data_IF_159124636188
#
_entry.id   IF_159124636188
#
_cell.length_a   1.000
_cell.length_b   1.000
_cell.length_c   1.000
_cell.angle_alpha   90.00
_cell.angle_beta   90.00
_cell.angle_gamma   90.00
#
_symmetry.space_group_name_H-M   'P 1'
#
loop_
_entity.id
_entity.type
_entity.pdbx_description
1 polymer ?
#
# COMPACT_ATOMS: atom_id res chain seq x y z
N UNK A 1 -24.16 22.21 5.74
CA UNK A 1 -23.09 21.79 6.36
C UNK A 1 -22.72 20.00 5.98
N UNK A 2 -22.47 19.90 5.56
CA UNK A 2 -21.18 18.35 4.82
C UNK A 2 -21.59 17.72 6.53
N UNK A 3 -22.01 16.49 6.78
CA UNK A 3 -21.63 15.49 7.91
C UNK A 3 -20.35 14.98 7.92
N UNK A 4 -19.66 15.07 8.80
CA UNK A 4 -18.59 14.02 9.31
C UNK A 4 -18.97 13.04 8.99
N UNK A 5 -18.15 11.79 7.94
CA UNK A 5 -18.62 10.63 7.64
C UNK A 5 -18.44 10.06 9.20
N UNK A 6 -19.06 9.29 9.31
CA UNK A 6 -18.85 8.20 10.96
C UNK A 6 -17.83 7.31 10.64
N UNK A 7 -16.43 7.10 11.48
CA UNK A 7 -15.17 6.18 11.53
C UNK A 7 -15.94 4.79 11.00
N UNK A 8 -15.32 4.40 10.15
CA UNK A 8 -16.14 3.14 10.38
C UNK A 8 -15.27 1.92 11.92
N UNK A 9 -16.09 0.94 12.41
CA UNK A 9 -15.89 0.19 13.39
C UNK A 9 -14.29 -0.43 13.72
N UNK A 10 -13.79 -0.57 14.81
CA UNK A 10 -12.35 -0.44 15.14
C UNK A 10 -12.71 -1.76 14.72
N UNK A 11 -11.50 -2.01 13.91
CA UNK A 11 -10.90 -3.20 13.96
C UNK A 11 -10.14 -3.75 15.79
N UNK A 12 -10.68 -5.34 16.01
CA UNK A 12 -9.61 -5.61 17.54
C UNK A 12 -8.68 -5.94 16.88
N UNK A 13 -7.60 -6.43 18.07
CA UNK A 13 -6.38 -6.73 17.79
C UNK A 13 -6.38 -8.10 17.21
N UNK A 14 -5.72 -8.79 16.12
CA UNK A 14 -5.82 -9.82 15.58
C UNK A 14 -6.72 -10.05 14.59
N UNK A 15 -6.82 -8.80 13.29
CA UNK A 15 -7.58 -8.80 12.15
C UNK A 15 -6.43 -9.59 11.19
N UNK A 16 -6.75 -9.96 10.45
CA UNK A 16 -6.27 -10.44 8.94
C UNK A 16 -5.25 -9.17 8.51
N UNK A 17 -3.75 -9.52 8.17
CA UNK A 17 -3.08 -8.38 7.47
C UNK A 17 -3.92 -7.81 6.32
N UNK A 18 -3.54 -6.31 5.80
CA UNK A 18 -4.06 -5.86 4.76
C UNK A 18 -4.25 -6.37 3.31
N UNK A 19 -5.46 -7.17 3.03
CA UNK A 19 -5.75 -8.07 2.22
C UNK A 19 -5.29 -7.92 0.80
N UNK A 20 -4.43 -8.41 0.35
CA UNK A 20 -4.20 -7.80 -1.28
C UNK A 20 -5.22 -8.38 -2.07
N UNK A 21 -5.18 -7.34 -3.18
CA UNK A 21 -6.29 -7.70 -4.21
C UNK A 21 -6.52 -8.79 -4.48
N UNK A 22 -7.29 -9.87 -4.16
CA UNK A 22 -8.15 -11.26 -3.68
C UNK A 22 -8.52 -12.18 -4.91
N UNK A 23 -7.73 -11.25 -6.29
CA UNK A 23 -7.92 -11.86 -7.36
C UNK A 23 -6.56 -12.43 -7.22
N UNK A 24 -5.66 -12.29 -6.51
CA UNK A 24 -4.12 -12.93 -6.09
C UNK A 24 -4.57 -13.73 -4.76
N UNK A 25 -4.68 -15.24 -4.95
CA UNK A 25 -4.70 -15.98 -3.75
C UNK A 25 -3.15 -16.55 -3.83
N UNK A 26 -2.74 -16.28 -3.24
CA UNK A 26 -1.22 -17.55 -3.03
C UNK A 26 -1.53 -18.59 -2.27
N UNK A 27 -1.21 -19.96 -3.10
CA UNK A 27 -1.60 -21.37 -2.58
C UNK A 27 -1.02 -21.10 -0.93
N UNK A 28 -1.92 -22.20 -0.28
CA UNK A 28 -1.46 -22.08 1.49
C UNK A 28 -0.37 -22.73 1.73
N UNK A 29 0.69 -23.16 0.67
CA UNK A 29 2.00 -23.81 0.69
C UNK A 29 3.37 -23.11 1.23
N UNK A 30 2.88 -21.59 0.76
CA UNK A 30 4.32 -20.81 0.69
C UNK A 30 4.16 -19.41 1.43
N UNK A 31 3.68 -19.19 2.83
CA UNK A 31 3.91 -17.98 3.26
C UNK A 31 5.62 -17.76 3.75
N UNK A 32 6.21 -17.67 2.58
CA UNK A 32 7.69 -17.46 2.37
C UNK A 32 7.34 -15.46 2.82
N UNK A 33 8.26 -15.15 3.52
CA UNK A 33 8.11 -13.54 4.16
C UNK A 33 8.67 -12.96 3.16
N UNK A 34 7.58 -11.72 2.59
CA UNK A 34 7.89 -10.58 1.60
C UNK A 34 8.57 -9.31 1.89
N UNK A 35 9.78 -9.01 1.28
CA UNK A 35 10.30 -7.83 1.42
C UNK A 35 11.62 -7.58 2.11
N UNK A 36 12.40 -7.42 1.76
CA UNK A 36 14.21 -7.21 2.41
C UNK A 36 14.89 -8.89 2.75
N UNK A 37 16.01 -8.85 2.56
CA UNK A 37 17.01 -9.96 2.52
C UNK A 37 16.69 -10.40 4.46
N UNK A 38 16.01 -9.62 5.17
CA UNK A 38 15.93 -9.48 6.37
C UNK A 38 14.26 -10.44 6.91
N UNK A 39 13.49 -10.36 6.03
CA UNK A 39 12.34 -11.03 5.87
C UNK A 39 11.19 -10.06 6.80
N UNK A 40 11.27 -9.35 7.04
CA UNK A 40 10.71 -8.32 7.81
C UNK A 40 9.32 -7.03 7.09
N UNK A 41 9.32 -6.75 5.78
CA UNK A 41 9.10 -5.98 4.56
C UNK A 41 7.80 -6.04 4.92
N UNK A 42 6.81 -7.14 5.01
CA UNK A 42 5.77 -7.31 5.51
C UNK A 42 4.89 -6.65 6.62
N UNK A 43 5.94 -6.39 7.60
CA UNK A 43 5.42 -6.40 8.78
C UNK A 43 6.02 -5.09 9.08
N UNK A 44 6.88 -3.98 8.29
CA UNK A 44 6.92 -3.33 7.82
C UNK A 44 6.07 -2.04 7.68
N UNK A 45 5.17 -2.83 6.49
CA UNK A 45 4.40 -2.08 5.50
C UNK A 45 3.00 -2.12 6.18
N UNK A 46 2.40 -2.76 7.06
CA UNK A 46 1.63 -2.89 7.75
C UNK A 46 1.48 -2.23 9.22
N UNK A 47 2.84 -1.81 10.01
CA UNK A 47 3.07 -0.80 11.25
C UNK A 47 2.87 0.04 10.17
N UNK A 48 3.51 0.85 9.32
CA UNK A 48 3.94 2.09 9.04
C UNK A 48 2.29 2.37 8.22
N UNK A 49 1.52 1.79 7.34
CA UNK A 49 0.15 1.95 6.83
C UNK A 49 -0.70 2.14 8.61
N UNK A 50 -0.62 1.60 9.59
CA UNK A 50 -1.19 1.79 10.58
C UNK A 50 -0.61 3.14 11.23
N UNK A 51 0.49 3.18 11.12
CA UNK A 51 0.71 4.14 12.27
C UNK A 51 0.37 5.32 11.69
N UNK A 52 0.26 5.62 10.11
CA UNK A 52 -0.43 6.80 9.52
C UNK A 52 -1.84 6.68 9.28
N UNK A 53 -2.69 5.78 9.54
CA UNK A 53 -3.86 5.73 9.61
C UNK A 53 -4.31 6.40 11.22
N UNK A 54 -3.74 6.00 12.44
CA UNK A 54 -3.78 6.53 13.86
C UNK A 54 -3.71 7.91 13.72
N UNK A 55 -2.58 8.39 13.28
CA UNK A 55 -2.14 9.78 13.23
C UNK A 55 -3.42 10.68 12.20
N UNK A 56 -4.14 10.18 11.46
CA UNK A 56 -5.29 11.29 10.70
C UNK A 56 -6.70 10.52 11.71
N UNK A 57 -6.81 9.78 12.44
CA UNK A 57 -7.61 9.28 13.36
C UNK A 57 -7.78 10.48 14.14
N UNK A 58 -6.63 11.10 14.77
CA UNK A 58 -6.88 11.66 15.96
C UNK A 58 -6.42 10.88 17.00
N UNK A 59 -6.07 10.16 17.04
CA UNK A 59 -5.04 9.24 18.30
C UNK A 59 -3.94 10.33 18.19
N UNK A 60 -3.54 9.91 19.30
CA UNK A 60 -2.28 10.60 20.17
C UNK A 60 -1.07 9.53 19.05
N UNK A 61 -0.10 10.57 18.72
CA UNK A 61 1.14 9.92 17.92
C UNK A 61 1.38 8.40 18.80
N UNK A 62 0.93 7.21 17.45
CA UNK A 62 1.35 5.75 17.96
C UNK A 62 2.68 5.58 18.47
N UNK A 63 3.20 4.58 19.74
CA UNK A 63 4.19 4.25 19.67
C UNK A 63 4.51 3.02 18.76
N UNK A 64 5.61 3.29 17.80
CA UNK A 64 5.96 2.45 16.64
C UNK A 64 6.46 0.80 17.37
N UNK A 65 7.70 1.41 18.68
CA UNK A 65 7.75 -0.16 18.87
C UNK A 65 6.62 -0.87 19.58
N UNK A 66 5.27 -0.32 20.14
CA UNK A 66 4.32 -0.98 20.69
C UNK A 66 3.46 -1.51 19.21
N UNK A 67 3.27 -1.35 18.21
CA UNK A 67 2.62 -1.74 16.85
C UNK A 67 3.80 -2.62 16.32
N UNK A 68 4.82 -2.95 16.54
CA UNK A 68 5.70 -4.03 16.12
C UNK A 68 5.15 -4.99 17.12
N UNK A 69 5.51 -4.67 18.41
CA UNK A 69 5.25 -6.04 19.20
C UNK A 69 3.63 -6.68 19.24
N UNK A 70 2.97 -5.82 18.98
CA UNK A 70 1.54 -6.33 18.53
C UNK A 70 1.55 -7.03 17.21
N UNK A 71 2.26 -6.59 16.14
CA UNK A 71 1.87 -6.82 15.14
C UNK A 71 2.53 -8.47 15.18
N UNK A 72 3.89 -8.80 15.43
CA UNK A 72 4.65 -9.00 15.75
C UNK A 72 4.60 -10.24 16.67
N UNK A 73 3.12 -10.55 16.96
CA UNK A 73 2.87 -10.97 18.10
C UNK A 73 3.90 -11.70 19.42
N UNK A 74 5.05 -10.20 19.34
CA UNK A 74 5.81 -10.42 20.89
C UNK A 74 7.29 -11.15 20.16
N UNK A 75 7.21 -11.95 19.04
CA UNK A 75 8.19 -12.70 19.14
C UNK A 75 9.29 -11.76 18.60
N UNK A 76 10.13 -10.74 18.08
CA UNK A 76 11.08 -10.58 17.75
C UNK A 76 11.51 -9.51 19.37
N UNK A 77 13.27 -9.85 19.23
CA UNK A 77 13.63 -9.55 20.08
C UNK A 77 13.70 -8.07 19.91
N UNK A 78 13.98 -7.38 21.28
CA UNK A 78 14.30 -6.14 21.78
C UNK A 78 14.83 -4.99 20.75
N UNK A 79 15.91 -5.62 20.05
CA UNK A 79 17.19 -4.70 19.70
C UNK A 79 16.33 -4.71 18.08
N UNK A 80 15.79 -5.67 17.65
CA UNK A 80 14.88 -5.70 16.32
C UNK A 80 14.02 -4.89 16.37
N UNK A 81 13.14 -4.44 17.30
CA UNK A 81 12.11 -3.98 17.56
C UNK A 81 12.62 -2.01 17.88
N UNK A 82 13.73 -2.15 18.54
CA UNK A 82 13.99 -0.68 18.47
C UNK A 82 14.66 -0.01 17.02
N UNK A 83 15.57 -1.05 15.95
CA UNK A 83 16.00 -0.63 15.11
C UNK A 83 14.87 -0.25 13.91
N UNK A 84 13.85 -1.37 13.73
CA UNK A 84 12.54 -1.45 12.78
C UNK A 84 11.54 -0.45 13.38
N UNK A 85 11.65 -0.07 14.61
CA UNK A 85 10.94 1.21 14.98
C UNK A 85 11.67 2.79 14.35
N UNK A 86 12.92 2.65 14.53
CA UNK A 86 13.68 3.75 14.63
C UNK A 86 13.14 4.31 12.70
N UNK A 87 13.47 3.12 12.09
CA UNK A 87 13.43 2.98 10.45
C UNK A 87 11.63 3.58 9.94
N UNK A 88 10.72 2.56 11.01
CA UNK A 88 9.44 3.57 10.66
C UNK A 88 9.25 4.79 10.78
N UNK A 89 9.55 5.30 12.14
CA UNK A 89 9.85 6.64 12.27
C UNK A 89 10.08 7.59 11.72
N UNK A 90 11.93 7.34 11.33
CA UNK A 90 11.37 8.12 10.24
C UNK A 90 11.05 7.82 8.95
N UNK A 91 10.38 7.29 8.08
CA UNK A 91 9.20 7.44 6.85
C UNK A 91 8.61 7.83 7.50
N UNK A 92 7.38 7.78 8.67
CA UNK A 92 6.34 8.59 8.99
C UNK A 92 7.12 10.30 9.27
N UNK A 93 8.23 10.60 9.93
CA UNK A 93 8.79 11.93 9.55
C UNK A 93 8.99 12.25 8.33
N UNK A 94 9.16 11.44 7.21
CA UNK A 94 9.50 12.03 5.98
C UNK A 94 7.77 12.21 4.95
N UNK A 95 6.93 11.54 5.37
CA UNK A 95 5.76 11.86 5.18
C UNK A 95 5.30 12.96 5.81
N UNK A 96 5.02 13.21 7.53
CA UNK A 96 4.62 14.47 7.72
C UNK A 96 5.04 15.34 7.15
N UNK A 97 6.23 15.47 6.51
CA UNK A 97 6.96 16.66 5.85
C UNK A 97 6.58 16.76 4.18
N UNK A 98 5.62 15.67 3.58
CA UNK A 98 5.19 15.93 2.03
C UNK A 98 4.18 16.79 1.76
N UNK A 99 3.96 17.22 1.03
CA UNK A 99 2.87 17.54 0.11
C UNK A 99 1.63 16.68 0.44
N UNK A 100 1.50 15.52 0.14
CA UNK A 100 0.52 14.55 0.82
C UNK A 100 -0.06 14.86 2.06
N UNK A 101 0.87 14.85 2.93
CA UNK A 101 -0.17 14.90 4.60
C UNK A 101 -0.14 16.74 4.41
N UNK A 102 0.31 17.40 4.16
CA UNK A 102 -0.33 18.77 4.08
C UNK A 102 -1.55 18.67 3.25
N UNK A 103 -2.23 18.48 2.24
CA UNK A 103 -3.18 18.11 1.72
C UNK A 103 -4.13 17.06 2.23
N UNK A 104 -4.05 16.45 2.54
CA UNK A 104 -4.70 15.01 4.05
C UNK A 104 -5.46 16.07 4.98
N UNK A 105 -4.55 17.06 5.62
CA UNK A 105 -4.59 17.84 6.79
C UNK A 105 -5.70 19.19 6.67
N UNK A 106 -6.06 19.23 5.51
CA UNK A 106 -7.08 20.22 5.16
C UNK A 106 -8.12 19.96 5.60
N UNK A 107 -9.05 20.55 5.92
CA UNK A 107 -9.82 20.26 6.75
C UNK A 107 -11.11 19.79 5.47
N UNK A 108 -11.31 20.70 4.34
CA UNK A 108 -12.10 20.29 3.39
C UNK A 108 -12.34 18.92 2.50
N UNK A 109 -10.71 17.91 2.93
CA UNK A 109 -10.24 16.98 2.54
C UNK A 109 -10.68 15.75 3.27
N UNK A 110 -11.80 14.83 2.64
CA UNK A 110 -12.26 13.84 3.21
C UNK A 110 -11.07 12.74 2.80
N UNK A 111 -10.92 12.18 4.24
CA UNK A 111 -9.55 10.97 3.74
C UNK A 111 -10.54 9.38 4.37
N UNK A 112 -10.12 8.81 3.76
CA UNK A 112 -10.49 6.92 3.88
C UNK A 112 -9.26 6.51 3.66
N UNK A 113 -8.20 5.44 5.27
CA UNK A 113 -7.48 5.10 4.77
C UNK A 113 -8.19 3.52 5.45
N UNK A 114 -7.41 2.58 4.98
CA UNK A 114 -7.32 0.80 4.61
C UNK A 114 -9.13 0.72 4.35
N UNK A 115 -9.37 1.86 3.15
CA UNK A 115 -10.73 1.71 2.50
C UNK A 115 -10.85 0.19 1.96
N UNK A 116 -12.11 -0.66 2.24
CA UNK A 116 -11.95 -2.30 2.20
C UNK A 116 -13.00 -1.71 0.77
N UNK A 117 -12.43 -2.66 -0.63
CA UNK A 117 -13.40 -3.07 -1.62
C UNK A 117 -13.67 -4.00 -2.09
N UNK A 118 -14.67 -4.49 -2.76
CA UNK A 118 -14.54 -5.67 -3.71
C UNK A 118 -15.72 -5.15 -5.00
N UNK A 119 -15.41 -5.49 -6.01
CA UNK A 119 -15.74 -5.45 -7.30
C UNK A 119 -15.82 -6.70 -7.90
N UNK A 120 -16.73 -6.66 -9.05
CA UNK A 120 -16.84 -7.52 -9.85
C UNK A 120 -16.06 -6.71 -11.41
N UNK A 121 -14.91 -7.37 -11.71
CA UNK A 121 -13.82 -6.64 -12.86
C UNK A 121 -14.38 -8.32 -14.20
N UNK A 122 -15.69 -7.69 -14.40
CA UNK A 122 -15.90 -8.09 -15.75
C UNK A 122 -15.92 -9.95 -15.80
N UNK A 123 -16.75 -10.20 -14.79
CA UNK A 123 -16.24 -11.83 -14.31
C UNK A 123 -15.20 -12.18 -13.43
N UNK A 124 -14.44 -11.03 -12.88
CA UNK A 124 -13.38 -11.60 -12.49
C UNK A 124 -13.37 -10.77 -11.16
N UNK A 125 -14.22 -11.49 -9.80
CA UNK A 125 -13.79 -11.08 -8.38
C UNK A 125 -12.85 -10.66 -8.11
N UNK A 126 -12.81 -9.30 -7.60
CA UNK A 126 -11.90 -8.69 -6.80
C UNK A 126 -11.76 -7.55 -5.76
N UNK A 127 -10.90 -7.94 -4.60
CA UNK A 127 -11.63 -7.20 -3.73
C UNK A 127 -10.41 -7.05 -2.66
N UNK A 128 -9.75 -6.31 -1.76
CA UNK A 128 -8.87 -5.65 -0.89
C UNK A 128 -8.96 -4.48 -0.06
N UNK A 129 -7.99 -4.04 0.34
CA UNK A 129 -8.34 -2.89 1.01
C UNK A 129 -6.99 -1.34 0.25
N UNK A 130 -7.95 -0.48 0.08
CA UNK A 130 -6.59 0.73 -0.45
C UNK A 130 -6.58 1.56 0.52
N UNK A 131 -4.96 1.30 0.53
CA UNK A 131 -4.45 2.39 1.68
C UNK A 131 -4.53 3.59 2.20
N UNK A 132 -5.27 4.54 1.08
CA UNK A 132 -5.53 6.07 0.80
C UNK A 132 -6.58 5.90 -0.55
N UNK A 133 -7.66 6.54 0.15
CA UNK A 133 -8.36 7.44 -1.09
C UNK A 133 -8.76 8.45 0.13
N UNK A 134 -8.82 9.79 -0.84
CA UNK A 134 -9.30 11.30 -0.70
C UNK A 134 -9.91 11.77 -1.39
N UNK A 135 -10.56 12.63 -1.39
CA UNK A 135 -11.28 13.67 -2.07
C UNK A 135 -10.66 15.07 -1.70
N UNK A 136 -10.69 16.06 -2.63
CA UNK A 136 -9.98 17.27 -2.56
C UNK A 136 -10.94 17.97 -3.42
N UNK A 137 -10.47 19.37 -3.82
CA UNK A 137 -11.39 20.03 -4.68
C UNK A 137 -11.74 20.03 -6.50
N UNK A 138 -10.10 18.76 -6.71
CA UNK A 138 -9.95 18.12 -7.87
C UNK A 138 -10.66 17.34 -8.38
N UNK A 139 -11.02 16.36 -7.50
CA UNK A 139 -11.80 14.89 -7.70
C UNK A 139 -11.17 14.10 -6.64
N UNK A 140 -11.37 12.60 -6.84
CA UNK A 140 -10.89 11.91 -6.15
C UNK A 140 -9.00 11.20 -6.28
N UNK A 141 -8.69 10.81 -5.15
CA UNK A 141 -7.53 9.96 -5.57
C UNK A 141 -7.22 9.35 -4.78
N UNK A 142 -6.72 7.87 -5.60
CA UNK A 142 -6.44 6.74 -4.75
C UNK A 142 -4.41 7.12 -4.74
N UNK A 143 -4.20 6.63 -3.35
CA UNK A 143 -2.63 6.32 -2.97
C UNK A 143 -2.19 5.49 -2.29
N UNK A 144 -1.39 4.68 -2.47
CA UNK A 144 -0.69 3.23 -2.08
C UNK A 144 0.83 3.58 -1.48
N UNK A 145 1.17 3.31 -0.20
CA UNK A 145 1.84 3.40 0.11
C UNK A 145 2.99 2.28 0.04
N UNK A 146 4.67 2.62 -0.05
CA UNK A 146 5.53 1.13 -0.65
C UNK A 146 6.59 1.75 0.81
N UNK A 147 7.23 0.96 1.19
CA UNK A 147 8.35 1.15 2.03
C UNK A 147 9.60 0.29 1.37
N UNK A 148 9.44 0.26 0.56
CA UNK A 148 10.67 -0.55 -0.04
C UNK A 148 11.78 0.81 -0.52
N UNK A 149 13.18 0.45 -0.87
CA UNK A 149 14.00 1.47 -0.91
C UNK A 149 14.23 0.90 -2.70
N UNK A 150 14.45 2.28 -3.28
CA UNK A 150 14.54 2.41 -4.64
C UNK A 150 15.84 1.69 -5.28
N UNK A 151 16.97 1.50 -4.18
CA UNK A 151 18.20 1.19 -4.68
C UNK A 151 18.84 1.37 -5.85
N UNK A 152 18.78 2.44 -6.23
CA UNK A 152 19.16 2.94 -7.86
C UNK A 152 18.44 3.03 -8.84
N UNK A 153 17.14 1.96 -8.59
CA UNK A 153 16.48 2.52 -9.53
C UNK A 153 15.30 3.64 -9.27
N UNK A 154 15.09 4.41 -10.21
CA UNK A 154 14.29 5.09 -10.74
C UNK A 154 12.55 4.99 -10.29
N UNK A 155 11.93 6.04 -10.13
CA UNK A 155 10.35 5.80 -9.24
C UNK A 155 9.56 4.86 -10.52
N UNK A 156 9.72 5.30 -11.76
CA UNK A 156 9.22 4.54 -12.43
C UNK A 156 9.42 3.35 -12.46
N UNK A 157 11.18 2.54 -12.27
CA UNK A 157 11.51 1.11 -12.90
C UNK A 157 10.79 0.14 -11.22
N UNK A 158 10.83 1.46 -10.32
CA UNK A 158 9.92 0.70 -8.85
C UNK A 158 8.59 0.85 -8.55
N UNK A 159 8.10 1.82 -9.88
CA UNK A 159 6.29 1.42 -9.58
C UNK A 159 6.10 0.33 -10.31
N UNK A 160 6.64 -0.23 -11.67
CA UNK A 160 6.45 -1.23 -12.24
C UNK A 160 5.56 -2.35 -11.87
N UNK A 161 5.95 -3.18 -10.75
CA UNK A 161 5.22 -4.38 -9.90
C UNK A 161 3.89 -3.76 -9.37
N UNK A 162 3.04 -2.13 -9.51
CA UNK A 162 2.40 -2.19 -8.54
C UNK A 162 1.03 -1.46 -9.61
N UNK A 163 1.91 -1.00 -10.77
CA UNK A 163 0.78 -0.59 -11.48
C UNK A 163 -0.94 -1.38 -11.71
N UNK A 164 -0.73 -2.79 -11.91
CA UNK A 164 -2.03 -3.63 -11.96
C UNK A 164 -2.80 -3.45 -10.50
N UNK A 165 -1.83 -3.03 -9.55
CA UNK A 165 -2.47 -3.19 -8.08
C UNK A 165 -3.36 -1.90 -7.65
N UNK A 166 -2.70 -0.69 -8.37
CA UNK A 166 -3.26 0.65 -8.55
C UNK A 166 -3.88 0.98 -9.46
N UNK A 167 -3.79 0.20 -10.35
CA UNK A 167 -5.08 0.39 -11.72
C UNK A 167 -6.53 -0.20 -11.12
N UNK A 168 -6.29 -1.44 -10.63
CA UNK A 168 -7.42 -1.87 -10.01
C UNK A 168 -8.15 -1.16 -9.22
N UNK A 169 -7.19 -0.38 -7.97
CA UNK A 169 -7.70 0.15 -6.99
C UNK A 169 -8.28 2.11 -7.60
N UNK A 170 -7.51 2.57 -8.86
CA UNK A 170 -8.39 3.49 -9.29
C UNK A 170 -9.62 2.78 -10.08
N UNK A 171 -9.64 1.65 -10.48
CA UNK A 171 -11.02 1.16 -11.33
C UNK A 171 -11.93 0.61 -10.41
N UNK A 172 -12.07 0.25 -9.06
CA UNK A 172 -13.03 0.46 -7.98
C UNK A 172 -13.57 1.47 -7.77
N UNK A 173 -12.77 2.57 -7.54
CA UNK A 173 -13.19 3.88 -6.94
C UNK A 173 -13.90 4.57 -8.39
N UNK A 174 -13.38 4.50 -9.29
CA UNK A 174 -14.05 5.42 -10.92
C UNK A 174 -15.59 4.09 -10.37
N UNK A 175 -15.30 3.09 -10.39
CA UNK A 175 -16.77 2.52 -10.66
C UNK A 175 -18.26 2.61 -9.77
N UNK A 176 -17.25 2.65 -8.21
CA UNK A 176 -17.86 3.00 -6.91
C UNK A 176 -18.72 4.75 -7.47
N UNK A 177 -17.87 5.62 -7.68
CA UNK A 177 -18.24 7.07 -7.70
C UNK A 177 -18.20 7.62 -9.05
N UNK A 178 -18.45 7.09 -10.10
CA UNK A 178 -18.81 7.30 -11.67
C UNK A 178 -17.78 8.44 -12.14
N UNK A 179 -16.45 9.01 -11.21
CA UNK A 179 -15.34 9.84 -11.65
C UNK A 179 -14.25 8.46 -11.04
N UNK A 180 -13.22 8.85 -12.67
CA UNK A 180 -11.79 8.89 -12.86
C UNK A 180 -10.83 8.93 -11.15
N UNK A 181 -10.52 8.37 -10.59
CA UNK A 181 -9.29 9.20 -9.73
C UNK A 181 -8.17 9.17 -10.53
N UNK A 182 -7.53 10.49 -9.61
CA UNK A 182 -5.72 10.44 -9.86
C UNK A 182 -5.13 9.20 -9.33
N UNK A 183 -3.94 8.66 -9.73
CA UNK A 183 -3.43 7.49 -8.69
C UNK A 183 -1.87 7.68 -9.00
N UNK A 184 -1.67 7.02 -7.46
CA UNK A 184 -0.35 7.21 -6.86
C UNK A 184 0.61 6.41 -6.06
N UNK A 185 1.58 6.41 -6.37
CA UNK A 185 2.46 5.59 -4.95
C UNK A 185 3.03 6.61 -4.15
N UNK A 186 3.24 6.29 -3.11
CA UNK A 186 4.51 6.97 -2.14
C UNK A 186 5.33 6.11 -2.03
N UNK A 187 6.75 6.42 -1.76
CA UNK A 187 7.44 6.00 -1.41
C UNK A 187 7.75 6.48 -0.52
N UNK A 188 7.32 5.21 1.20
CA UNK A 188 7.79 6.20 2.41
C UNK A 188 9.14 6.39 2.48
N UNK A 189 10.05 6.17 2.19
CA UNK A 189 11.38 6.12 2.22
C UNK A 189 11.88 6.99 1.89
N UNK A 190 11.65 7.57 0.23
CA UNK A 190 12.38 8.52 0.11
C UNK A 190 11.43 9.64 0.57
N UNK A 191 10.18 9.55 0.45
CA UNK A 191 9.01 10.77 0.44
C UNK A 191 8.83 11.18 -0.28
N UNK A 192 9.21 10.42 -1.94
CA UNK A 192 8.56 10.24 -2.93
C UNK A 192 7.12 9.92 -3.48
N UNK A 193 6.36 11.08 -4.27
CA UNK A 193 5.06 10.44 -4.75
C UNK A 193 5.37 10.50 -6.41
N UNK A 194 4.97 9.20 -6.62
CA UNK A 194 4.87 9.15 -8.00
C UNK A 194 3.34 8.52 -8.84
N UNK A 195 3.01 9.72 -9.64
CA UNK A 195 1.62 9.02 -10.08
C UNK A 195 2.11 8.68 -12.09
N UNK A 196 1.72 7.18 -11.60
CA UNK A 196 2.01 6.42 -13.85
C UNK A 196 1.20 7.32 -14.30
N UNK A 197 1.55 7.71 -15.23
CA UNK A 197 0.69 7.79 -16.31
C UNK A 197 -0.39 7.03 -17.02
N UNK A 198 -1.77 7.47 -17.55
CA UNK A 198 -3.14 6.96 -17.38
C UNK A 198 -2.60 5.92 -18.40
N UNK A 199 -2.03 5.79 -19.41
CA UNK A 199 -1.52 4.77 -20.57
C UNK A 199 -0.87 3.64 -19.95
N UNK A 200 0.31 3.79 -18.63
CA UNK A 200 0.79 2.76 -18.02
C UNK A 200 0.00 2.02 -17.51
N UNK A 201 -0.86 3.20 -16.48
CA UNK A 201 -2.02 1.87 -15.83
C UNK A 201 -3.05 1.24 -16.70
N UNK A 202 -3.52 1.57 -17.79
CA UNK A 202 -4.06 0.77 -18.85
C UNK A 202 -3.87 -0.56 -19.49
N UNK A 203 -2.57 -0.17 -19.57
CA UNK A 203 -1.76 -1.20 -20.60
C UNK A 203 -0.86 -2.22 -19.23
N UNK A 204 -1.59 -2.02 -17.97
CA UNK A 204 -1.42 -2.75 -16.87
C UNK A 204 -2.23 -3.42 -16.95
N UNK A 205 -3.40 -2.97 -16.92
CA UNK A 205 -4.34 -3.54 -16.40
C UNK A 205 -5.10 -4.16 -17.44
N UNK A 206 -4.60 -4.23 -18.80
CA UNK A 206 -4.82 -5.17 -20.41
C UNK A 206 -3.98 -6.11 -20.03
N UNK A 207 -2.84 -6.30 -19.89
CA UNK A 207 -1.84 -7.13 -19.58
C UNK A 207 -2.81 -8.58 -18.44
N UNK A 208 -2.60 -7.31 -17.34
CA UNK A 208 -3.28 -8.36 -16.45
C UNK A 208 -4.89 -9.38 -16.82
N UNK A 209 -5.54 -8.45 -17.55
CA UNK A 209 -7.08 -9.27 -17.85
C UNK A 209 -6.18 -10.34 -19.32
N UNK A 210 -5.41 -9.99 -19.74
CA UNK A 210 -5.09 -11.60 -20.51
C UNK A 210 -4.20 -12.51 -20.04
N UNK A 211 -3.86 -12.49 -18.84
CA UNK A 211 -3.08 -13.40 -17.92
C UNK A 211 -4.30 -14.23 -17.48
N UNK A 212 -5.19 -13.24 -16.81
CA UNK A 212 -6.35 -14.27 -16.47
C UNK A 212 -7.49 -14.61 -17.18
N UNK A 213 -7.94 -13.91 -18.44
CA UNK A 213 -8.80 -14.83 -19.55
C UNK A 213 -7.89 -16.11 -20.23
N UNK A 214 -6.03 -16.21 -19.85
CA UNK A 214 -5.26 -17.56 -20.21
C UNK A 214 -5.49 -18.54 -19.13
N UNK A 215 -6.33 -18.30 -18.58
CA UNK A 215 -6.46 -19.02 -16.43
C UNK A 215 -4.84 -19.03 -15.77
N UNK A 216 -4.44 -17.48 -15.80
CA UNK A 216 -4.01 -17.77 -14.86
C UNK A 216 -3.93 -16.96 -13.78
N UNK A 217 -3.09 -16.62 -12.81
CA UNK A 217 -3.31 -15.92 -11.25
C UNK A 217 -3.04 -14.20 -11.38
N UNK A 218 -3.42 -13.31 -11.00
CA UNK A 218 -2.61 -12.06 -10.36
C UNK A 218 -1.89 -12.78 -9.53
N UNK A 219 -0.73 -13.34 -9.25
CA UNK A 219 0.18 -13.05 -8.36
C UNK A 219 0.88 -11.90 -7.99
N UNK A 220 1.37 -11.45 -6.79
CA UNK A 220 1.51 -10.48 -6.70
C UNK A 220 3.12 -10.53 -7.43
N UNK A 221 3.48 -9.81 -8.57
CA UNK A 221 4.71 -10.27 -8.91
C UNK A 221 5.97 -10.03 -7.86
N UNK A 222 6.96 -10.48 -7.34
CA UNK A 222 7.79 -10.52 -6.62
C UNK A 222 9.07 -9.71 -7.39
N UNK A 223 9.74 -9.02 -7.31
CA UNK A 223 10.69 -8.25 -7.88
C UNK A 223 11.37 -9.49 -7.10
N UNK A 224 11.80 -10.47 -7.84
CA UNK A 224 13.22 -11.32 -8.08
C UNK A 224 14.50 -10.43 -8.39
N UNK A 225 15.11 -10.08 -7.24
CA UNK A 225 16.52 -9.48 -7.29
C UNK A 225 17.52 -10.51 -8.17
N UNK A 226 17.42 -10.72 -9.69
CA UNK A 226 18.80 -11.62 -10.06
C UNK A 226 19.83 -11.55 -9.41
N UNK A 227 20.58 -12.75 -8.64
CA UNK A 227 21.58 -12.48 -7.87
C UNK A 227 22.33 -12.40 -9.39
N UNK A 228 22.95 -11.07 -9.61
CA UNK A 228 24.61 -11.65 -10.58
C UNK A 228 25.25 -12.20 -10.19
N UNK A 229 25.33 -13.81 -10.64
CA UNK A 229 26.93 -14.63 -10.24
C UNK A 229 27.84 -13.30 -10.71
N UNK A 230 28.74 -13.81 -9.29
CA UNK A 230 30.13 -12.77 -9.82
C UNK A 230 30.60 -14.25 -10.29
N UNK A 231 30.90 -13.85 -11.43
CA UNK A 231 31.91 -14.52 -12.32
C UNK A 231 33.60 -14.70 -12.01
N UNK A 232 34.24 -15.61 -11.10
CA UNK A 232 35.80 -15.37 -10.68
C UNK A 232 36.36 -15.28 -11.58
N UNK A 233 37.69 -14.21 -11.57
CA UNK A 233 38.55 -14.16 -12.70
C UNK A 233 39.76 -14.48 -11.94
#
# INVERSE_FOLDING_TARGET
MPRRPRPAPRRGPGGPPPTPVTALRPRPERQAAYGHGDGLGTLRGTVAHRAIELAFAGADRADVAELIREESGGLLDEELVRALAGEIEEMLARFERSQLAATLRDPETACYFELPFAWNWDGVPVHGAIDLVYRDARGWHVVDFKTDELRGRTLEEASAPYLVQLALYGGAIEHATGERPGCALLFLRSGELHAPGEAALGEALAAARELVDAGGALEPEVGESREMEESPA
#
